data_IF_909774625132
#
_entry.id   IF_909774625132
#
_cell.length_a   1.000
_cell.length_b   1.000
_cell.length_c   1.000
_cell.angle_alpha   90.00
_cell.angle_beta   90.00
_cell.angle_gamma   90.00
#
_symmetry.space_group_name_H-M   'P 1'
#
loop_
_entity.id
_entity.type
_entity.pdbx_description
1 polymer ?
#
# COMPACT_ATOMS: atom_id res chain seq x y z
N UNK A 1 1.90 -7.40 21.84
CA UNK A 1 1.78 -6.71 20.64
C UNK A 1 1.60 -5.45 21.42
N UNK A 2 2.81 -4.25 20.87
CA UNK A 2 2.88 -2.84 21.37
C UNK A 2 2.08 -2.31 20.04
N UNK A 3 1.42 -1.44 20.60
CA UNK A 3 0.51 -0.46 19.81
C UNK A 3 1.61 0.34 19.46
N UNK A 4 1.72 0.82 17.89
CA UNK A 4 3.03 1.90 17.53
C UNK A 4 1.76 2.82 16.90
N UNK A 5 1.14 4.10 17.78
CA UNK A 5 0.72 5.04 17.36
C UNK A 5 2.18 5.96 16.58
N UNK A 6 1.74 5.64 14.76
CA UNK A 6 2.35 7.29 14.19
C UNK A 6 1.59 8.17 14.56
N UNK A 7 2.79 9.47 15.15
CA UNK A 7 2.41 10.77 15.25
C UNK A 7 1.67 11.31 13.30
N UNK A 8 1.37 12.22 13.66
CA UNK A 8 0.26 12.90 11.87
C UNK A 8 1.55 13.47 10.99
N UNK A 9 2.77 13.77 11.44
CA UNK A 9 3.94 14.54 10.51
C UNK A 9 4.10 13.03 10.00
N UNK A 10 4.34 11.82 10.71
CA UNK A 10 4.70 10.54 9.57
C UNK A 10 3.74 9.88 8.54
N UNK A 11 2.27 10.18 9.49
CA UNK A 11 1.02 9.94 8.25
C UNK A 11 1.00 10.97 7.18
N UNK A 12 1.02 12.03 7.04
CA UNK A 12 0.97 13.15 6.36
C UNK A 12 2.01 12.88 5.37
N UNK A 13 3.74 12.91 5.71
CA UNK A 13 4.89 12.76 4.96
C UNK A 13 4.41 11.19 3.63
N UNK A 14 3.53 10.47 4.47
CA UNK A 14 3.65 9.11 3.56
C UNK A 14 2.62 9.08 2.66
N UNK A 15 1.35 9.89 2.96
CA UNK A 15 0.17 10.27 2.48
C UNK A 15 1.06 11.26 0.93
N UNK A 16 1.61 11.89 1.18
CA UNK A 16 2.20 13.64 0.55
C UNK A 16 3.06 12.67 -0.74
N UNK A 17 4.06 11.46 0.06
CA UNK A 17 4.49 10.41 -0.82
C UNK A 17 3.69 9.43 -2.14
N UNK A 18 2.61 9.13 -1.67
CA UNK A 18 1.45 8.58 -2.30
C UNK A 18 0.65 9.32 -3.34
N UNK A 19 0.07 10.78 -2.94
CA UNK A 19 0.25 11.76 -4.10
C UNK A 19 0.94 12.12 -4.68
N UNK A 20 2.05 11.86 -4.49
CA UNK A 20 3.42 12.81 -5.57
C UNK A 20 3.59 13.76 -5.07
N UNK A 21 3.31 14.49 -3.89
CA UNK A 21 3.35 15.78 -3.40
C UNK A 21 4.90 15.88 -2.80
N UNK A 22 5.28 14.77 -2.30
CA UNK A 22 6.37 14.80 -1.24
C UNK A 22 7.47 15.70 -2.31
N UNK A 23 8.20 16.56 -2.03
CA UNK A 23 9.28 17.31 -2.49
C UNK A 23 10.51 16.29 -2.49
N UNK A 24 11.54 16.21 -3.10
CA UNK A 24 12.89 15.11 -3.77
C UNK A 24 12.07 14.12 -4.41
N UNK A 25 11.11 14.02 -3.93
CA UNK A 25 10.63 12.24 -5.46
C UNK A 25 11.13 12.92 -7.07
N UNK A 26 11.70 12.01 -7.27
CA UNK A 26 12.29 11.67 -9.27
C UNK A 26 10.90 12.28 -9.81
N UNK A 27 11.01 13.52 -10.61
CA UNK A 27 9.98 13.96 -11.53
C UNK A 27 9.64 12.95 -12.27
N UNK A 28 10.38 11.61 -12.49
CA UNK A 28 9.91 10.39 -13.72
C UNK A 28 9.07 9.25 -12.17
N UNK A 29 8.86 9.41 -11.21
CA UNK A 29 8.12 8.88 -10.63
C UNK A 29 6.53 9.10 -11.15
N UNK A 30 6.18 7.98 -11.32
CA UNK A 30 3.97 7.64 -11.05
C UNK A 30 4.07 8.09 -9.81
N UNK A 31 2.66 8.92 -8.72
CA UNK A 31 2.54 8.28 -7.56
C UNK A 31 1.50 6.99 -8.01
N UNK A 32 1.50 6.69 -6.54
CA UNK A 32 0.21 5.99 -6.09
C UNK A 32 -1.17 6.16 -6.89
N UNK A 33 -1.20 7.78 -6.49
CA UNK A 33 -2.77 8.24 -6.61
C UNK A 33 -2.70 8.92 -8.31
N UNK A 34 -2.15 9.02 -8.87
CA UNK A 34 -1.77 9.05 -10.49
C UNK A 34 -1.90 8.15 -11.46
N UNK A 35 -1.14 6.46 -10.58
CA UNK A 35 -1.66 5.38 -11.46
C UNK A 35 -3.02 4.96 -11.12
N UNK A 36 -3.28 5.01 -9.88
CA UNK A 36 -4.94 4.55 -9.96
C UNK A 36 -5.52 5.26 -10.73
N UNK A 37 -5.53 6.18 -10.72
CA UNK A 37 -6.43 7.72 -11.45
C UNK A 37 -6.24 7.81 -13.26
N UNK A 38 -4.82 7.39 -13.55
CA UNK A 38 -4.54 6.66 -15.20
C UNK A 38 -5.46 5.10 -15.36
N UNK A 39 -5.07 3.97 -14.28
CA UNK A 39 -5.76 2.89 -14.47
C UNK A 39 -7.04 3.15 -14.83
N UNK A 40 -8.32 4.19 -14.15
CA UNK A 40 -9.57 4.84 -14.04
C UNK A 40 -9.87 4.95 -15.24
N UNK A 41 -8.83 5.80 -16.01
CA UNK A 41 -9.13 6.70 -16.98
C UNK A 41 -9.56 5.20 -18.41
N UNK A 42 -8.61 4.87 -18.25
CA UNK A 42 -7.95 3.96 -19.53
C UNK A 42 -8.73 2.46 -18.90
N UNK A 43 -9.66 2.21 -17.70
CA UNK A 43 -10.62 1.26 -17.88
C UNK A 43 -11.86 0.79 -18.56
N UNK A 44 -11.85 0.07 -19.23
CA UNK A 44 -12.99 -0.01 -20.37
C UNK A 44 -14.10 -0.84 -19.58
N UNK A 45 -13.60 -1.56 -18.27
CA UNK A 45 -14.28 -2.32 -17.65
C UNK A 45 -15.13 -1.91 -16.25
N UNK A 46 -16.52 -1.93 -16.57
CA UNK A 46 -17.20 -0.65 -16.19
C UNK A 46 -17.24 -1.44 -14.55
N UNK A 47 -17.53 -2.89 -14.20
CA UNK A 47 -17.09 -3.19 -13.06
C UNK A 47 -15.83 -3.11 -12.41
N UNK A 48 -14.84 -3.02 -12.88
CA UNK A 48 -13.83 -2.87 -12.57
C UNK A 48 -13.28 -1.26 -11.89
N UNK A 49 -13.93 -0.59 -13.12
CA UNK A 49 -14.39 0.83 -12.62
C UNK A 49 -14.45 1.49 -11.50
N UNK A 50 -15.81 0.69 -11.32
CA UNK A 50 -16.37 1.10 -10.35
C UNK A 50 -15.53 0.95 -8.94
N UNK A 51 -14.88 -0.73 -8.67
CA UNK A 51 -13.87 -1.11 -7.39
C UNK A 51 -12.76 0.21 -7.85
N UNK A 52 -12.03 0.12 -8.53
CA UNK A 52 -10.79 1.24 -8.75
C UNK A 52 -11.80 2.78 -8.21
N UNK A 53 -12.59 3.13 -8.72
CA UNK A 53 -13.00 4.66 -8.05
C UNK A 53 -13.28 4.58 -6.85
N UNK A 54 -14.08 3.20 -6.26
CA UNK A 54 -14.66 3.18 -4.77
C UNK A 54 -12.98 3.47 -4.03
N UNK A 55 -11.75 2.81 -4.25
CA UNK A 55 -10.39 2.70 -3.65
C UNK A 55 -10.12 4.32 -3.85
N UNK A 56 -10.70 5.12 -5.17
CA UNK A 56 -9.89 6.40 -5.35
C UNK A 56 -10.82 7.10 -4.33
N UNK A 57 -12.14 7.13 -3.59
CA UNK A 57 -12.81 7.77 -3.22
C UNK A 57 -12.23 7.64 -1.60
N UNK A 58 -11.49 6.66 -1.46
CA UNK A 58 -10.95 6.39 -0.03
C UNK A 58 -9.76 6.62 0.21
N UNK A 59 -8.82 7.31 -0.50
CA UNK A 59 -7.23 7.23 -1.32
C UNK A 59 -6.34 7.47 0.41
N UNK A 60 -7.03 8.11 0.99
CA UNK A 60 -6.37 8.30 2.34
C UNK A 60 -6.68 7.90 3.64
N UNK A 61 -7.63 7.07 3.28
CA UNK A 61 -7.84 5.79 4.65
C UNK A 61 -7.26 4.87 4.10
N UNK A 62 -6.99 4.23 2.22
CA UNK A 62 -6.46 3.21 2.00
C UNK A 62 -4.87 3.45 2.23
N UNK A 63 -3.99 4.62 2.58
CA UNK A 63 -2.72 5.06 2.77
C UNK A 63 -1.90 5.61 3.91
N UNK A 64 -2.73 5.74 4.84
CA UNK A 64 -2.97 6.38 6.63
C UNK A 64 -4.59 5.98 7.54
N UNK A 65 -4.80 5.19 7.23
CA UNK A 65 -6.17 4.74 7.73
C UNK A 65 -5.22 4.05 8.89
N UNK A 66 -6.30 4.39 10.22
CA UNK A 66 -6.17 3.17 11.19
C UNK A 66 -6.71 1.76 10.96
N UNK A 67 -6.43 0.60 11.41
CA UNK A 67 -6.65 -0.80 10.99
C UNK A 67 -8.07 -1.07 11.44
N UNK A 68 -9.15 -0.37 12.16
CA UNK A 68 -10.34 -0.20 12.09
C UNK A 68 -10.69 0.54 10.55
N UNK A 69 -10.42 1.45 10.29
CA UNK A 69 -11.23 2.17 8.98
C UNK A 69 -10.84 1.16 7.69
N UNK A 70 -9.31 0.57 7.65
CA UNK A 70 -8.78 -0.31 6.72
C UNK A 70 -9.69 -1.61 6.49
N UNK A 71 -10.37 -2.11 8.24
CA UNK A 71 -10.97 -2.94 7.41
C UNK A 71 -12.23 -2.55 7.25
N UNK A 72 -12.89 -1.99 7.58
CA UNK A 72 -14.71 -1.54 7.06
C UNK A 72 -14.03 -1.20 5.31
N UNK A 73 -13.08 -0.74 5.23
CA UNK A 73 -12.90 -0.06 3.39
C UNK A 73 -12.89 -1.56 2.66
N UNK A 74 -12.01 -2.47 3.35
CA UNK A 74 -11.62 -3.83 3.12
C UNK A 74 -13.14 -4.45 2.87
N UNK A 75 -14.00 -4.61 3.92
CA UNK A 75 -15.16 -5.13 3.62
C UNK A 75 -16.35 -4.58 2.64
N UNK A 76 -15.94 -3.13 2.35
CA UNK A 76 -16.80 -2.49 1.06
C UNK A 76 -16.40 -2.91 -0.29
N UNK A 77 -15.06 -3.02 -0.69
CA UNK A 77 -14.20 -3.21 -1.77
C UNK A 77 -14.91 -5.24 -1.76
N UNK A 78 -14.38 -5.84 -1.00
CA UNK A 78 -14.91 -7.29 -0.81
C UNK A 78 -16.04 -7.88 -1.08
N UNK A 79 -17.10 -7.01 -0.70
CA UNK A 79 -18.46 -6.97 -1.26
C UNK A 79 -18.58 -6.16 -3.05
N UNK A 80 -17.90 -5.17 -3.16
CA UNK A 80 -18.11 -5.01 -4.62
C UNK A 80 -17.32 -6.22 -5.64
N UNK A 81 -16.35 -6.60 -5.29
CA UNK A 81 -15.60 -7.36 -5.89
C UNK A 81 -16.17 -9.08 -5.92
N UNK A 82 -17.20 -9.17 -4.57
CA UNK A 82 -17.97 -10.23 -5.03
C UNK A 82 -19.20 -10.30 -5.55
N UNK A 83 -19.76 -9.06 -5.46
CA UNK A 83 -21.45 -8.69 -6.73
C UNK A 83 -20.94 -8.49 -7.93
N UNK A 84 -19.72 -8.56 -8.09
CA UNK A 84 -18.84 -7.75 -9.66
C UNK A 84 -18.85 -9.82 -10.47
N UNK A 85 -18.15 -10.36 -9.66
CA UNK A 85 -18.06 -11.87 -9.16
C UNK A 85 -19.16 -12.63 -9.83
N UNK A 86 -20.38 -12.47 -9.24
CA UNK A 86 -21.30 -13.11 -9.17
C UNK A 86 -22.02 -13.01 -10.49
N UNK A 87 -21.96 -12.25 -10.91
CA UNK A 87 -22.71 -11.87 -12.35
C UNK A 87 -22.14 -12.81 -13.64
N UNK A 88 -21.08 -13.03 -13.55
CA UNK A 88 -20.77 -14.55 -13.87
C UNK A 88 -21.51 -15.55 -13.92
N UNK A 89 -21.86 -16.39 -14.42
CA UNK A 89 -23.52 -17.66 -14.39
C UNK A 89 -22.34 -18.69 -14.58
N UNK A 90 -21.34 -18.87 -14.71
CA UNK A 90 -20.26 -19.79 -14.73
C UNK A 90 -19.14 -20.29 -14.06
N UNK A 91 -18.87 -20.69 -12.94
CA UNK A 91 -18.16 -21.20 -11.41
C UNK A 91 -16.69 -20.55 -12.20
N UNK A 92 -15.87 -20.89 -13.48
CA UNK A 92 -15.29 -21.05 -13.98
C UNK A 92 -14.46 -19.46 -14.63
N UNK A 93 -15.61 -19.01 -14.83
CA UNK A 93 -15.61 -17.49 -15.22
C UNK A 93 -15.70 -16.57 -13.94
N UNK A 94 -16.13 -17.27 -13.01
CA UNK A 94 -16.09 -16.09 -11.17
C UNK A 94 -14.53 -16.32 -11.10
N UNK A 95 -13.71 -17.53 -11.11
CA UNK A 95 -12.53 -17.68 -10.63
C UNK A 95 -11.92 -16.89 -11.83
N UNK A 96 -11.85 -16.97 -12.86
CA UNK A 96 -11.06 -16.31 -13.84
C UNK A 96 -11.37 -14.58 -13.65
N UNK A 97 -12.30 -14.04 -13.47
CA UNK A 97 -13.16 -12.81 -12.95
C UNK A 97 -12.33 -12.50 -11.88
N UNK A 98 -12.47 -12.98 -10.69
CA UNK A 98 -11.21 -12.53 -9.32
C UNK A 98 -10.33 -12.95 -9.65
N UNK A 99 -9.24 -13.21 -10.62
CA UNK A 99 -7.92 -13.34 -10.84
C UNK A 99 -7.71 -12.00 -11.58
N UNK A 100 -8.70 -11.32 -12.10
CA UNK A 100 -8.29 -10.60 -13.41
C UNK A 100 -8.37 -9.11 -13.01
N UNK A 101 -9.73 -9.20 -11.84
CA UNK A 101 -9.32 -7.91 -10.37
C UNK A 101 -8.03 -7.90 -9.42
N UNK A 102 -7.95 -9.27 -9.23
CA UNK A 102 -6.91 -8.98 -7.99
C UNK A 102 -5.65 -8.73 -8.96
N UNK A 103 -5.18 -9.29 -10.34
CA UNK A 103 -4.10 -9.03 -10.60
C UNK A 103 -3.76 -7.10 -11.20
N UNK A 104 -4.48 -6.56 -11.28
CA UNK A 104 -4.64 -5.79 -11.38
C UNK A 104 -4.96 -4.95 -10.32
N UNK A 105 -5.38 -5.02 -8.82
CA UNK A 105 -5.07 -4.64 -7.97
C UNK A 105 -3.59 -4.88 -7.22
N UNK A 106 -2.90 -6.23 -7.44
CA UNK A 106 -1.85 -6.17 -7.33
C UNK A 106 -0.39 -5.50 -8.27
N UNK A 107 -0.76 -5.28 -9.11
CA UNK A 107 0.00 -4.45 -9.89
C UNK A 107 0.12 -2.68 -9.57
N UNK A 108 -1.18 -2.47 -9.35
CA UNK A 108 -1.33 -1.28 -8.34
C UNK A 108 -0.32 -1.07 -7.27
N UNK A 109 -0.78 -1.84 -6.11
CA UNK A 109 -0.74 -1.37 -5.12
C UNK A 109 0.95 -2.54 -4.92
N UNK A 110 0.86 -3.77 -4.91
CA UNK A 110 1.79 -4.45 -4.51
C UNK A 110 3.27 -3.92 -5.31
N UNK A 111 3.41 -3.74 -6.26
CA UNK A 111 4.72 -3.07 -7.35
C UNK A 111 4.79 -1.58 -6.24
N UNK A 112 3.84 -0.91 -5.48
CA UNK A 112 4.29 -0.03 -5.56
C UNK A 112 5.07 -0.14 -3.93
N UNK A 113 4.20 -1.03 -3.32
CA UNK A 113 4.95 -1.55 -1.79
C UNK A 113 6.27 -2.14 -2.25
N UNK A 114 6.83 -2.70 -2.97
CA UNK A 114 7.99 -3.47 -3.59
C UNK A 114 8.80 -1.99 -3.79
N UNK A 115 8.42 -1.12 -4.30
CA UNK A 115 9.21 0.26 -5.05
C UNK A 115 9.56 1.03 -4.00
N UNK A 116 8.70 1.48 -2.77
CA UNK A 116 9.29 1.85 -1.36
C UNK A 116 9.93 0.67 -0.44
N UNK A 117 9.99 -0.17 -0.68
CA UNK A 117 10.75 -1.34 0.26
C UNK A 117 11.73 -1.32 -0.28
N UNK A 118 11.90 -1.00 -1.64
CA UNK A 118 13.23 -1.21 -2.30
C UNK A 118 14.40 -0.92 -2.19
N UNK A 119 15.76 -1.72 -1.92
CA UNK A 119 16.85 -1.76 -0.86
C UNK A 119 18.08 -0.85 -1.77
N UNK A 120 17.57 -0.70 -2.85
CA UNK A 120 18.55 0.00 -4.12
C UNK A 120 18.36 1.30 -3.92
N UNK A 121 17.48 1.91 -3.60
CA UNK A 121 17.42 3.45 -3.14
C UNK A 121 18.63 4.23 -2.44
N UNK A 122 19.20 4.95 -3.30
CA UNK A 122 20.52 5.26 -2.78
C UNK A 122 20.30 6.95 -2.42
N UNK A 123 19.14 7.19 -2.18
CA UNK A 123 19.43 9.25 -1.80
C UNK A 123 18.46 8.77 -0.21
N UNK A 124 19.45 9.29 1.27
CA UNK A 124 18.59 9.45 2.60
C UNK A 124 17.99 10.48 2.33
N UNK A 125 17.65 11.50 1.34
CA UNK A 125 16.19 12.96 1.70
C UNK A 125 15.12 12.41 0.80
N UNK A 126 15.02 11.11 0.38
CA UNK A 126 13.70 10.46 -0.15
C UNK A 126 12.94 9.45 1.08
N UNK A 127 11.33 10.18 0.81
CA UNK A 127 10.89 9.35 1.74
C UNK A 127 10.75 7.91 1.36
N UNK A 128 11.17 6.97 1.84
CA UNK A 128 11.03 5.05 1.74
C UNK A 128 11.05 4.41 2.86
N UNK A 129 10.95 3.20 2.62
CA UNK A 129 11.42 2.18 4.07
C UNK A 129 12.00 2.80 5.20
N UNK A 130 13.80 3.31 4.76
CA UNK A 130 14.43 3.39 5.57
C UNK A 130 14.12 4.75 6.13
N UNK A 131 14.01 6.04 5.61
CA UNK A 131 13.55 7.17 6.35
C UNK A 131 11.96 6.80 7.37
N UNK A 132 10.95 5.91 6.32
CA UNK A 132 10.41 5.98 7.48
C UNK A 132 9.67 4.89 8.64
N UNK A 133 10.94 4.11 8.67
CA UNK A 133 11.56 3.05 9.80
C UNK A 133 12.06 4.17 10.74
N UNK A 134 13.14 5.22 10.29
CA UNK A 134 13.46 5.86 11.08
C UNK A 134 12.86 6.92 11.61
N UNK A 135 11.79 7.71 10.99
CA UNK A 135 10.84 8.44 11.45
C UNK A 135 10.01 8.16 12.85
N UNK A 136 9.97 6.74 11.95
CA UNK A 136 9.09 5.85 13.44
C UNK A 136 9.86 5.27 14.75
N UNK A 137 10.42 5.60 14.59
CA UNK A 137 11.37 5.31 16.00
C UNK A 137 11.37 3.85 16.75
N UNK A 138 11.22 2.66 16.59
CA UNK A 138 11.05 1.56 17.18
C UNK A 138 12.22 0.98 17.69
N UNK A 139 12.57 0.52 18.64
CA UNK A 139 13.60 -0.14 18.57
C UNK A 139 13.62 -1.15 19.05
N UNK A 140 12.11 -1.99 19.21
CA UNK A 140 12.00 -3.20 19.48
C UNK A 140 11.10 -3.73 18.60
N UNK A 141 10.85 -5.21 18.34
CA UNK A 141 9.73 -5.62 17.55
C UNK A 141 8.51 -5.53 18.14
N UNK A 142 7.52 -4.92 17.47
CA UNK A 142 5.97 -4.57 18.03
C UNK A 142 5.20 -5.73 18.35
N UNK A 143 6.16 -6.65 17.65
CA UNK A 143 5.23 -8.40 17.71
C UNK A 143 5.74 -9.43 19.16
N UNK A 144 6.69 -9.57 19.20
CA UNK A 144 7.43 -10.22 19.96
C UNK A 144 7.45 -9.44 21.40
N UNK A 145 8.09 -8.09 21.61
CA UNK A 145 8.40 -6.88 22.32
C UNK A 145 9.94 -7.78 22.95
N UNK A 146 10.48 -8.81 22.23
CA UNK A 146 12.13 -9.14 22.87
C UNK A 146 13.40 -9.02 21.89
N UNK A 147 13.13 -8.68 20.83
CA UNK A 147 13.83 -8.46 19.62
C UNK A 147 14.40 -6.71 19.44
N UNK A 148 15.95 -6.92 19.73
CA UNK A 148 15.33 -5.79 18.88
C UNK A 148 16.01 -4.98 17.79
N UNK A 149 15.40 -3.63 17.03
CA UNK A 149 15.26 -3.71 15.68
C UNK A 149 16.13 -2.52 15.39
N UNK A 150 17.11 -2.61 14.26
CA UNK A 150 18.23 -1.60 14.39
C UNK A 150 17.95 -1.06 12.75
N UNK A 151 17.41 0.18 12.44
CA UNK A 151 17.86 0.58 11.45
C UNK A 151 18.97 1.26 10.84
N UNK A 152 20.25 1.06 10.13
CA UNK A 152 21.42 1.81 9.79
C UNK A 152 21.67 1.71 8.28
N UNK A 153 21.79 2.87 8.27
CA UNK A 153 21.83 3.27 6.94
C UNK A 153 23.08 4.18 6.29
N UNK A 154 24.11 4.10 5.82
CA UNK A 154 25.33 4.08 5.86
C UNK A 154 26.19 3.84 4.37
N UNK A 155 27.88 4.45 4.30
CA UNK A 155 27.92 4.19 2.79
C UNK A 155 28.39 2.90 3.11
N UNK A 156 28.85 2.12 3.83
CA UNK A 156 29.28 0.60 4.43
C UNK A 156 28.61 -0.32 4.30
N UNK A 157 27.28 -0.29 4.30
CA UNK A 157 25.69 -1.09 4.66
C UNK A 157 24.74 -0.63 5.30
N UNK A 158 23.75 -1.02 5.13
CA UNK A 158 22.15 -0.90 4.90
C UNK A 158 21.79 -1.96 5.73
N UNK A 159 20.91 -1.82 6.98
CA UNK A 159 20.09 -2.60 7.82
C UNK A 159 18.77 -1.82 8.07
N UNK A 160 17.61 -2.37 7.79
CA UNK A 160 15.96 -1.97 9.13
C UNK A 160 15.45 -3.59 8.73
N UNK A 161 14.52 -3.19 9.67
CA UNK A 161 13.70 -4.13 9.80
C UNK A 161 12.62 -4.39 9.21
N UNK A 162 12.13 -5.43 8.49
CA UNK A 162 11.37 -5.77 7.36
C UNK A 162 9.96 -5.52 7.62
N UNK A 163 9.45 -4.03 7.02
CA UNK A 163 8.14 -3.58 6.59
C UNK A 163 7.08 -4.98 6.55
N UNK A 164 6.35 -5.54 7.60
CA UNK A 164 5.63 -6.65 7.04
C UNK A 164 4.41 -6.17 6.61
N UNK A 165 2.88 -7.14 6.73
CA UNK A 165 2.13 -6.87 6.70
C UNK A 165 1.35 -7.65 7.76
N UNK A 166 0.76 -6.94 8.33
CA UNK A 166 -0.21 -7.81 9.26
C UNK A 166 -1.50 -8.25 8.98
N UNK A 167 -1.61 -8.16 7.91
CA UNK A 167 -2.80 -9.01 7.43
C UNK A 167 -2.03 -9.65 5.52
N UNK A 168 -2.34 -10.72 5.66
CA UNK A 168 -1.88 -11.63 4.12
C UNK A 168 -1.85 -10.65 2.70
N UNK A 169 -1.28 -10.84 2.34
CA UNK A 169 -1.18 -10.29 0.75
C UNK A 169 -2.04 -10.66 -0.10
N UNK A 170 -2.42 -11.88 0.37
CA UNK A 170 -3.03 -12.13 -1.16
C UNK A 170 -4.42 -12.05 -0.94
N UNK A 171 -4.96 -11.57 0.67
CA UNK A 171 -5.85 -11.24 1.13
C UNK A 171 -6.13 -9.41 1.05
N UNK A 172 -4.90 -9.07 1.29
CA UNK A 172 -4.37 -7.35 1.22
C UNK A 172 -3.75 -7.08 0.46
N UNK A 173 -4.66 -6.90 -0.63
CA UNK A 173 -3.11 -6.40 -1.86
C UNK A 173 -2.73 -4.88 -1.83
N UNK A 174 -3.58 -4.07 -0.70
CA UNK A 174 -3.73 -2.65 -0.89
C UNK A 174 -3.25 -2.80 0.48
#
# INVERSE_FOLDING_TARGET
MIKIDLNEFILQKHLAYCNGTEIGVSKSRISLYTKLHETIEHCNDTDLKEILILLLQNFETLVIGNPLQLEKLKEKVTTKITSTVVKERLPKLQTKRKQTINRVLENIFVKEYDRFTDRNVKSPDLWWAYTFVQAVNISVCPYCNSQFIFTHLNDNGRTRPVLDHFFCKSEYPF
#
